data_IF_228743052110
#
_entry.id   IF_228743052110
#
_cell.length_a   1.000
_cell.length_b   1.000
_cell.length_c   1.000
_cell.angle_alpha   90.00
_cell.angle_beta   90.00
_cell.angle_gamma   90.00
#
_symmetry.space_group_name_H-M   'P 1'
#
loop_
_entity.id
_entity.type
_entity.pdbx_description
1 polymer ?
#
# COMPACT_ATOMS: atom_id res chain seq x y z
N UNK A 1 34.38 34.18 -25.09
CA UNK A 1 33.70 32.96 -26.18
C UNK A 1 32.28 32.09 -25.07
N UNK A 2 31.57 32.23 -25.14
CA UNK A 2 30.64 31.28 -24.27
C UNK A 2 30.70 30.71 -25.62
N UNK A 3 31.30 28.81 -25.55
CA UNK A 3 30.72 27.85 -26.72
C UNK A 3 29.38 27.60 -26.24
N UNK A 4 28.32 28.24 -27.04
CA UNK A 4 26.82 27.46 -27.55
C UNK A 4 26.07 26.29 -27.70
N UNK A 5 27.51 25.58 -28.03
CA UNK A 5 27.17 24.03 -28.17
C UNK A 5 27.03 23.13 -26.67
N UNK A 6 27.35 23.45 -25.84
CA UNK A 6 26.83 22.92 -24.34
C UNK A 6 25.51 22.70 -23.88
N UNK A 7 25.06 24.58 -24.12
CA UNK A 7 23.61 24.80 -23.63
C UNK A 7 22.64 23.81 -24.50
N UNK A 8 22.71 23.69 -25.80
CA UNK A 8 21.91 23.13 -26.86
C UNK A 8 21.82 21.54 -26.41
N UNK A 9 22.72 21.10 -26.25
CA UNK A 9 23.20 19.72 -25.40
C UNK A 9 22.66 19.27 -24.48
N UNK A 10 22.57 20.49 -23.49
CA UNK A 10 21.89 19.96 -22.41
C UNK A 10 20.67 19.92 -21.73
N UNK A 11 20.03 20.80 -23.06
CA UNK A 11 18.74 20.95 -23.27
C UNK A 11 17.52 20.07 -24.08
N UNK A 12 19.26 19.51 -25.13
CA UNK A 12 18.65 18.23 -25.66
C UNK A 12 18.75 17.06 -24.94
N UNK A 13 19.57 16.62 -24.01
CA UNK A 13 19.30 16.02 -23.13
C UNK A 13 18.22 15.99 -21.70
N UNK A 14 18.37 16.95 -21.69
CA UNK A 14 16.66 17.31 -20.74
C UNK A 14 15.56 16.87 -21.29
N UNK A 15 15.11 17.40 -22.62
CA UNK A 15 14.17 17.07 -23.39
C UNK A 15 13.94 15.75 -23.76
N UNK A 16 15.07 14.92 -23.51
CA UNK A 16 14.70 13.74 -24.12
C UNK A 16 14.82 12.65 -22.72
N UNK A 17 15.18 13.06 -21.86
CA UNK A 17 15.21 12.43 -20.91
C UNK A 17 13.72 12.53 -20.26
N UNK A 18 12.89 14.35 -20.50
CA UNK A 18 11.51 14.40 -20.21
C UNK A 18 10.94 13.36 -21.01
N UNK A 19 10.74 13.30 -22.54
CA UNK A 19 9.61 11.78 -23.60
C UNK A 19 9.93 10.73 -22.52
N UNK A 20 11.73 10.79 -22.44
CA UNK A 20 11.66 9.12 -22.07
C UNK A 20 10.90 8.66 -20.59
N UNK A 21 11.07 9.73 -19.81
CA UNK A 21 10.19 9.27 -18.39
C UNK A 21 8.47 9.54 -18.57
N UNK A 22 7.98 10.36 -19.56
CA UNK A 22 6.40 10.79 -20.07
C UNK A 22 6.31 9.15 -20.66
N UNK A 23 7.10 8.44 -21.69
CA UNK A 23 7.06 7.41 -21.77
C UNK A 23 6.81 6.28 -21.14
N UNK A 24 7.80 5.64 -20.45
CA UNK A 24 7.97 5.52 -19.25
C UNK A 24 6.54 5.53 -18.36
N UNK A 25 6.23 6.44 -17.95
CA UNK A 25 4.93 6.60 -17.34
C UNK A 25 3.42 6.02 -17.62
N UNK A 26 3.29 6.85 -19.12
CA UNK A 26 2.34 6.12 -20.26
C UNK A 26 2.22 4.12 -19.98
N UNK A 27 3.11 3.89 -20.26
CA UNK A 27 3.66 2.60 -20.48
C UNK A 27 3.11 2.05 -18.79
N UNK A 28 3.70 2.13 -17.90
CA UNK A 28 3.30 2.40 -16.36
C UNK A 28 1.81 2.08 -16.69
N UNK A 29 1.20 3.05 -16.66
CA UNK A 29 -0.35 3.48 -16.68
C UNK A 29 -0.83 2.41 -17.66
N UNK A 30 -0.60 1.90 -18.74
CA UNK A 30 -1.60 1.17 -19.81
C UNK A 30 -1.13 -0.40 -19.06
N UNK A 31 -0.15 -0.46 -18.73
CA UNK A 31 -0.29 -1.60 -17.64
C UNK A 31 -1.01 -1.69 -16.31
N UNK A 32 -1.28 -0.81 -15.76
CA UNK A 32 -1.90 -0.67 -14.74
C UNK A 32 -3.93 -0.63 -14.91
N UNK A 33 -3.85 -0.30 -15.94
CA UNK A 33 -5.47 -0.73 -16.78
C UNK A 33 -5.66 -1.97 -17.49
N UNK A 34 -5.09 -2.35 -17.51
CA UNK A 34 -4.91 -3.79 -18.14
C UNK A 34 -4.78 -4.91 -16.92
N UNK A 35 -4.00 -4.74 -15.93
CA UNK A 35 -3.90 -5.48 -15.00
C UNK A 35 -4.93 -5.72 -14.21
N UNK A 36 -5.42 -4.33 -13.93
CA UNK A 36 -6.61 -3.98 -13.29
C UNK A 36 -8.04 -4.55 -13.83
N UNK A 37 -7.90 -4.34 -15.20
CA UNK A 37 -9.27 -5.36 -16.00
C UNK A 37 -9.02 -6.76 -15.83
N UNK A 38 -7.87 -7.09 -15.24
CA UNK A 38 -7.76 -8.10 -15.17
C UNK A 38 -8.34 -8.73 -13.77
N UNK A 39 -8.14 -8.43 -12.82
CA UNK A 39 -8.57 -8.54 -11.74
C UNK A 39 -9.73 -8.09 -10.77
N UNK A 40 -10.17 -7.25 -11.77
CA UNK A 40 -11.72 -6.32 -11.30
C UNK A 40 -12.73 -7.97 -12.03
N UNK A 41 -12.17 -8.62 -13.25
CA UNK A 41 -13.40 -9.24 -14.14
C UNK A 41 -13.40 -10.78 -13.09
N UNK A 42 -12.62 -11.15 -12.24
CA UNK A 42 -12.77 -12.61 -11.92
C UNK A 42 -13.73 -12.31 -10.45
N UNK A 43 -13.51 -10.93 -9.62
CA UNK A 43 -14.26 -11.17 -8.67
C UNK A 43 -15.88 -11.13 -9.30
N UNK A 44 -16.09 -10.37 -10.19
CA UNK A 44 -17.14 -9.44 -10.88
C UNK A 44 -17.67 -10.89 -11.53
N UNK A 45 -17.06 -11.78 -12.02
CA UNK A 45 -17.43 -13.31 -12.65
C UNK A 45 -18.24 -13.99 -11.40
N UNK A 46 -17.19 -14.02 -10.26
CA UNK A 46 -17.85 -15.20 -9.40
C UNK A 46 -18.94 -14.54 -8.45
N UNK A 47 -19.35 -13.20 -8.28
CA UNK A 47 -20.52 -12.43 -7.74
C UNK A 47 -21.83 -12.60 -8.77
N UNK A 48 -21.03 -12.43 -9.94
CA UNK A 48 -22.70 -12.83 -11.04
C UNK A 48 -23.21 -14.17 -10.54
N UNK A 49 -22.12 -15.69 -10.83
CA UNK A 49 -22.71 -16.60 -10.76
C UNK A 49 -23.23 -16.73 -9.35
N UNK A 50 -22.85 -16.22 -8.39
CA UNK A 50 -23.42 -16.37 -7.10
C UNK A 50 -24.75 -15.65 -7.01
N UNK A 51 -25.17 -14.39 -7.91
CA UNK A 51 -26.40 -13.93 -7.78
C UNK A 51 -27.47 -14.50 -8.76
N UNK A 52 -26.77 -15.08 -10.13
CA UNK A 52 -27.48 -16.26 -10.84
C UNK A 52 -27.92 -16.85 -9.99
N UNK A 53 -27.39 -18.38 -9.03
CA UNK A 53 -27.42 -19.21 -8.67
C UNK A 53 -28.61 -18.71 -7.30
N UNK A 54 -28.44 -17.51 -6.67
CA UNK A 54 -29.72 -16.96 -6.24
C UNK A 54 -30.83 -16.63 -6.30
N UNK A 55 -30.58 -16.19 -7.58
CA UNK A 55 -32.11 -15.71 -8.30
C UNK A 55 -32.65 -17.27 -8.89
N UNK A 56 -32.23 -18.24 -9.45
CA UNK A 56 -32.41 -19.99 -9.89
C UNK A 56 -32.91 -20.20 -8.48
N UNK A 57 -32.67 -20.34 -7.80
CA UNK A 57 -32.85 -20.70 -6.00
C UNK A 57 -33.78 -20.20 -5.30
N UNK A 58 -34.63 -19.06 -5.83
CA UNK A 58 -35.87 -18.52 -5.49
C UNK A 58 -36.92 -18.96 -6.23
N UNK A 59 -36.92 -19.39 -7.02
CA UNK A 59 -37.82 -20.26 -8.59
C UNK A 59 -37.77 -22.02 -8.15
N UNK A 60 -36.92 -22.61 -7.39
CA UNK A 60 -36.55 -24.04 -7.42
C UNK A 60 -36.76 -24.64 -5.77
N UNK A 61 -36.71 -23.13 -4.92
CA UNK A 61 -36.09 -23.66 -3.48
C UNK A 61 -35.51 -24.43 -3.35
N UNK A 62 -34.50 -25.24 -3.64
CA UNK A 62 -33.72 -26.46 -3.90
C UNK A 62 -32.30 -25.81 -2.55
N UNK A 63 -31.82 -25.01 -2.98
CA UNK A 63 -31.03 -24.63 -1.75
C UNK A 63 -31.64 -24.86 -0.20
N UNK A 64 -30.32 -25.26 0.70
CA UNK A 64 -30.67 -24.89 1.96
C UNK A 64 -30.20 -23.51 2.02
N UNK A 65 -31.04 -23.27 3.92
CA UNK A 65 -30.81 -21.81 4.23
C UNK A 65 -29.87 -21.63 4.46
N UNK A 66 -29.05 -22.32 4.94
CA UNK A 66 -27.57 -21.74 5.25
C UNK A 66 -26.69 -21.95 4.41
N UNK A 67 -26.76 -22.92 3.25
CA UNK A 67 -26.22 -22.57 1.91
C UNK A 67 -26.42 -21.25 1.39
N UNK A 68 -27.92 -20.72 1.19
CA UNK A 68 -28.12 -19.71 0.45
C UNK A 68 -27.42 -18.33 1.58
N UNK A 69 -27.09 -18.57 3.20
CA UNK A 69 -26.55 -17.58 3.86
C UNK A 69 -25.02 -17.56 3.46
N UNK A 70 -24.54 -18.18 2.93
CA UNK A 70 -22.90 -18.76 2.73
C UNK A 70 -22.71 -17.85 1.90
N UNK A 71 -23.50 -17.97 0.49
CA UNK A 71 -23.44 -17.61 -0.62
C UNK A 71 -23.99 -15.84 -0.53
N UNK A 72 -24.81 -15.55 -0.06
CA UNK A 72 -25.14 -13.82 0.30
C UNK A 72 -23.63 -13.40 1.40
N UNK A 73 -22.78 -14.35 2.24
CA UNK A 73 -21.74 -13.55 2.41
C UNK A 73 -20.69 -13.72 1.96
N UNK A 74 -20.24 -15.27 0.76
CA UNK A 74 -19.08 -14.43 -0.23
C UNK A 74 -19.54 -13.55 -1.06
N UNK A 75 -21.08 -12.97 -1.54
CA UNK A 75 -20.80 -12.30 -2.18
C UNK A 75 -20.82 -10.67 -1.74
N UNK A 76 -21.14 -11.16 -0.34
CA UNK A 76 -20.84 -9.33 0.64
C UNK A 76 -19.28 -9.25 0.66
N UNK A 77 -18.61 -10.44 0.89
CA UNK A 77 -17.14 -10.52 0.92
C UNK A 77 -16.53 -9.92 -0.26
N UNK A 78 -16.90 -10.47 -1.27
CA UNK A 78 -16.23 -9.72 -2.64
C UNK A 78 -16.39 -8.54 -3.15
N UNK A 79 -17.61 -7.86 -2.20
CA UNK A 79 -17.95 -6.47 -3.04
C UNK A 79 -16.85 -5.92 -2.02
N UNK A 80 -16.52 -6.20 -0.69
CA UNK A 80 -15.91 -5.85 0.27
C UNK A 80 -14.30 -5.59 -0.94
N UNK A 81 -13.74 -6.29 -1.17
CA UNK A 81 -12.63 -6.49 -1.57
C UNK A 81 -12.63 -6.08 -3.44
N UNK A 82 -13.80 -5.50 -4.06
CA UNK A 82 -13.73 -4.93 -5.18
C UNK A 82 -13.97 -3.70 -4.83
N UNK A 83 -14.32 -3.23 -3.68
CA UNK A 83 -14.53 -1.57 -3.61
C UNK A 83 -12.75 -1.59 -2.54
N UNK A 84 -12.22 -2.11 -2.05
CA UNK A 84 -10.82 -2.11 -1.85
C UNK A 84 -9.91 -1.78 -2.96
N UNK A 85 -10.02 -2.73 -3.83
CA UNK A 85 -9.16 -2.66 -5.36
C UNK A 85 -9.65 -1.02 -5.91
N UNK A 86 -11.00 -0.64 -6.25
CA UNK A 86 -11.05 0.06 -6.99
C UNK A 86 -10.05 1.33 -6.03
N UNK A 87 -10.37 1.63 -4.65
CA UNK A 87 -9.91 2.65 -3.62
C UNK A 87 -8.35 2.44 -3.92
N UNK A 88 -7.75 1.21 -4.18
CA UNK A 88 -6.11 1.22 -4.37
C UNK A 88 -5.75 1.98 -5.99
N UNK A 89 -6.66 1.31 -6.81
CA UNK A 89 -6.40 1.85 -8.23
C UNK A 89 -6.71 3.61 -8.27
N UNK A 90 -7.37 3.79 -7.90
CA UNK A 90 -7.64 5.54 -7.72
C UNK A 90 -6.60 5.85 -7.17
N UNK A 91 -5.90 5.65 -6.19
CA UNK A 91 -4.80 6.19 -5.80
C UNK A 91 -3.77 5.84 -6.45
N UNK A 92 -3.31 4.53 -7.26
CA UNK A 92 -2.44 4.25 -8.05
C UNK A 92 -2.37 5.22 -9.39
N UNK A 93 -4.05 6.02 -9.88
CA UNK A 93 -3.88 6.77 -10.66
C UNK A 93 -3.44 7.83 -10.24
N UNK A 94 -3.28 8.24 -8.84
CA UNK A 94 -3.22 9.59 -8.92
C UNK A 94 -1.56 9.74 -8.87
N UNK A 95 -0.89 9.01 -8.78
CA UNK A 95 0.57 8.87 -8.57
C UNK A 95 1.19 9.59 -9.75
N UNK A 96 0.68 9.92 -10.81
CA UNK A 96 0.87 10.85 -12.11
C UNK A 96 0.28 12.11 -11.52
N UNK A 97 -0.46 12.56 -10.75
CA UNK A 97 -0.78 13.94 -10.30
C UNK A 97 0.33 14.73 -9.82
N UNK A 98 0.26 15.96 -9.79
CA UNK A 98 1.24 16.60 -8.53
C UNK A 98 1.15 16.09 -7.69
N UNK A 99 2.14 16.09 -6.77
CA UNK A 99 2.25 15.69 -5.11
C UNK A 99 1.01 17.03 -4.80
N UNK A 100 -0.14 16.66 -3.77
CA UNK A 100 -0.08 17.73 -2.95
C UNK A 100 0.67 18.66 -2.45
N UNK A 101 0.92 19.76 -1.63
CA UNK A 101 2.13 20.54 -1.48
C UNK A 101 2.69 20.26 -0.27
N UNK A 102 3.66 19.59 -0.23
CA UNK A 102 4.17 19.05 0.60
C UNK A 102 4.05 19.57 2.07
N UNK A 103 3.77 19.06 3.28
CA UNK A 103 3.73 19.86 4.26
C UNK A 103 4.94 19.50 5.27
N UNK A 104 5.25 20.24 6.61
CA UNK A 104 6.39 19.27 7.23
C UNK A 104 5.07 18.70 8.56
N UNK A 105 5.57 17.55 8.62
CA UNK A 105 4.42 16.79 10.41
C UNK A 105 5.72 16.09 10.65
N UNK A 106 5.01 15.10 11.69
CA UNK A 106 5.56 14.22 12.48
C UNK A 106 4.67 12.93 12.30
N UNK A 107 5.30 12.42 11.54
CA UNK A 107 5.59 11.04 11.12
C UNK A 107 4.91 10.17 12.41
N UNK A 108 5.03 10.17 13.21
CA UNK A 108 4.74 9.35 14.47
C UNK A 108 3.12 9.59 14.79
N UNK A 109 2.50 10.44 14.19
CA UNK A 109 1.30 10.47 14.50
C UNK A 109 0.64 9.86 13.47
N UNK A 110 0.77 10.17 12.07
CA UNK A 110 0.43 9.02 11.14
C UNK A 110 0.44 7.59 11.49
N UNK A 111 1.64 7.43 12.39
CA UNK A 111 2.23 6.15 12.48
C UNK A 111 0.98 5.62 13.45
N UNK A 112 0.57 6.62 14.68
CA UNK A 112 -0.22 6.30 15.18
C UNK A 112 -1.88 6.26 14.96
N UNK A 113 -2.23 6.76 14.43
CA UNK A 113 -3.48 6.68 13.85
C UNK A 113 -3.64 5.62 13.18
N UNK A 114 -2.76 4.68 12.02
CA UNK A 114 -2.57 3.67 11.30
C UNK A 114 -2.48 2.31 12.36
N UNK A 115 -1.66 2.84 13.30
CA UNK A 115 -1.81 1.79 14.46
C UNK A 115 -3.13 1.58 15.18
N UNK A 116 -4.33 2.85 15.45
CA UNK A 116 -5.55 2.52 16.19
C UNK A 116 -6.25 1.91 15.11
N UNK A 117 -6.28 2.20 14.10
CA UNK A 117 -7.09 1.27 12.78
C UNK A 117 -6.64 -0.07 12.58
N UNK A 118 -5.69 -0.81 13.09
CA UNK A 118 -4.93 -1.98 12.80
C UNK A 118 -5.50 -2.57 14.23
N UNK A 119 -5.80 -2.52 15.31
CA UNK A 119 -6.18 -2.82 16.76
C UNK A 119 -7.83 -2.71 16.21
N UNK A 120 -8.25 -1.56 15.95
CA UNK A 120 -10.12 -2.15 15.55
C UNK A 120 -10.22 -3.23 14.48
N UNK A 121 -9.05 -3.40 13.51
CA UNK A 121 -9.13 -4.29 12.55
C UNK A 121 -8.93 -5.75 13.10
N UNK A 122 -7.45 -5.76 13.87
CA UNK A 122 -7.65 -7.06 14.72
C UNK A 122 -7.45 -7.02 16.49
N UNK A 123 -8.58 -7.45 16.99
CA UNK A 123 -9.10 -6.72 18.04
C UNK A 123 -8.49 -8.18 19.10
N UNK A 124 -8.35 -9.17 18.39
CA UNK A 124 -7.63 -10.53 18.67
C UNK A 124 -6.16 -10.55 19.28
N UNK A 125 -5.52 -9.24 18.55
CA UNK A 125 -3.97 -9.26 18.47
C UNK A 125 -3.65 -8.34 19.55
N UNK A 126 -2.09 -8.48 20.08
CA UNK A 126 -1.49 -7.68 20.62
C UNK A 126 -0.75 -6.87 20.07
N UNK A 127 -0.55 -5.29 20.24
CA UNK A 127 -0.32 -4.11 19.85
C UNK A 127 1.26 -3.71 20.31
N UNK A 128 2.61 -3.85 19.97
CA UNK A 128 3.39 -3.63 21.27
C UNK A 128 4.46 -2.55 20.21
N UNK A 129 3.54 -0.76 20.92
CA UNK A 129 4.37 -0.06 19.74
C UNK A 129 5.19 1.00 20.61
N UNK A 130 6.46 1.49 20.10
CA UNK A 130 7.21 2.50 20.20
C UNK A 130 7.39 3.53 19.34
N UNK A 131 7.20 4.31 19.38
CA UNK A 131 7.47 5.65 18.33
C UNK A 131 7.97 6.79 19.16
N UNK A 132 8.84 7.06 17.91
CA UNK A 132 10.04 8.26 18.16
C UNK A 132 9.54 9.25 17.19
N UNK A 133 9.62 10.91 17.65
CA UNK A 133 9.26 12.01 16.78
C UNK A 133 10.31 12.07 15.30
N UNK A 134 9.45 12.27 14.29
CA UNK A 134 10.45 11.98 13.39
C UNK A 134 9.71 13.02 12.24
N UNK A 135 9.85 14.08 12.32
CA UNK A 135 9.69 15.26 11.16
C UNK A 135 10.36 14.76 10.16
N UNK A 136 9.05 15.06 9.04
CA UNK A 136 9.08 14.42 7.38
C UNK A 136 8.91 15.89 6.85
N UNK A 137 8.82 16.05 5.42
CA UNK A 137 8.35 16.58 4.49
C UNK A 137 7.45 15.99 3.66
N UNK A 138 6.36 16.00 3.57
CA UNK A 138 5.43 14.90 2.34
C UNK A 138 4.08 14.98 2.63
N UNK A 139 3.15 14.55 1.82
CA UNK A 139 1.87 13.84 2.22
C UNK A 139 1.56 12.78 3.66
N UNK A 140 1.20 13.81 4.52
CA UNK A 140 0.33 12.90 5.66
C UNK A 140 -0.10 11.71 5.53
N UNK A 141 -1.45 12.12 4.97
CA UNK A 141 -2.38 11.10 4.32
C UNK A 141 -2.01 10.05 3.46
N UNK A 142 -0.97 10.46 2.53
CA UNK A 142 -0.35 9.04 1.91
C UNK A 142 0.71 7.81 2.71
N UNK A 143 1.13 8.64 4.20
CA UNK A 143 2.02 8.05 4.06
C UNK A 143 1.29 7.11 5.66
N UNK A 144 0.23 7.99 5.95
CA UNK A 144 -0.56 7.28 6.92
C UNK A 144 -1.15 5.83 6.36
N UNK A 145 -1.59 6.19 5.33
CA UNK A 145 -2.23 4.49 3.93
C UNK A 145 -0.92 3.70 4.22
N UNK A 146 0.30 4.40 3.65
CA UNK A 146 1.31 2.85 3.58
C UNK A 146 1.42 2.48 4.74
N UNK A 147 1.84 2.83 6.01
CA UNK A 147 2.13 2.18 7.22
C UNK A 147 0.23 1.54 7.62
N UNK A 148 -0.76 1.80 6.96
CA UNK A 148 -1.94 1.14 7.04
C UNK A 148 -2.00 0.12 6.13
N UNK A 149 -1.59 0.09 5.37
CA UNK A 149 -1.51 -1.45 4.57
C UNK A 149 -0.21 -2.33 4.77
N UNK A 150 0.72 -2.17 5.77
CA UNK A 150 1.60 -2.65 5.92
C UNK A 150 1.27 -3.24 7.14
N UNK A 151 0.85 -2.86 8.14
CA UNK A 151 -0.52 -3.17 9.28
C UNK A 151 -1.90 -3.71 9.30
N UNK A 152 -2.31 -3.63 7.84
CA UNK A 152 -3.43 -4.62 7.41
C UNK A 152 -2.81 -5.97 6.96
N UNK A 153 -1.46 -6.21 6.57
CA UNK A 153 -0.79 -7.08 6.08
C UNK A 153 -0.17 -8.15 7.39
N UNK A 154 0.01 -6.94 8.36
CA UNK A 154 0.83 -7.66 10.10
C UNK A 154 -0.99 -8.27 10.38
N UNK A 155 -1.91 -7.75 10.49
CA UNK A 155 -3.45 -8.19 11.36
C UNK A 155 -3.74 -9.33 10.45
N UNK A 156 -3.66 -9.64 9.22
CA UNK A 156 -4.34 -10.19 8.13
C UNK A 156 -3.41 -11.71 8.48
N UNK A 157 -1.93 -12.24 8.42
CA UNK A 157 -1.28 -12.81 9.00
C UNK A 157 -0.70 -13.18 10.01
N UNK A 158 -1.06 -12.22 11.05
CA UNK A 158 -0.60 -12.80 12.32
C UNK A 158 -1.75 -13.82 12.84
N UNK A 159 -1.12 -15.01 13.66
CA UNK A 159 -2.07 -16.24 13.97
C UNK A 159 -2.97 -15.44 15.30
N UNK A 160 -4.08 -16.04 15.95
CA UNK A 160 -4.68 -15.25 16.94
C UNK A 160 -4.15 -15.21 18.10
N UNK A 161 -3.63 -14.24 18.68
CA UNK A 161 -2.79 -13.50 19.58
C UNK A 161 -1.67 -13.68 20.05
N UNK A 162 -1.20 -13.77 18.49
CA UNK A 162 -0.01 -12.73 18.15
C UNK A 162 0.17 -11.44 18.44
N UNK A 163 1.38 -10.99 17.90
CA UNK A 163 1.71 -9.65 18.63
C UNK A 163 2.24 -9.38 17.21
N UNK A 164 1.65 -7.91 16.56
CA UNK A 164 2.11 -7.12 16.04
C UNK A 164 3.54 -5.89 16.19
N UNK A 165 4.39 -5.90 16.30
CA UNK A 165 5.53 -4.54 16.80
C UNK A 165 5.25 -3.98 16.12
N UNK A 166 5.58 -2.58 16.41
CA UNK A 166 5.69 -1.54 15.50
C UNK A 166 6.87 -0.70 16.16
N UNK A 167 7.40 -0.40 15.42
CA UNK A 167 8.91 0.37 16.35
C UNK A 167 9.50 1.82 15.42
N UNK A 168 9.29 2.99 16.28
CA UNK A 168 10.39 3.81 14.66
C UNK A 168 11.61 4.21 15.91
N UNK A 169 12.41 4.24 15.04
CA UNK A 169 13.93 4.40 15.93
C UNK A 169 14.20 5.45 14.61
N UNK A 170 15.27 6.17 14.81
CA UNK A 170 15.88 7.05 14.23
C UNK A 170 14.96 7.77 12.82
N UNK A 171 15.40 7.24 11.42
CA UNK A 171 14.55 7.80 10.45
C UNK A 171 14.03 6.38 9.80
N UNK A 172 13.69 5.55 10.49
CA UNK A 172 13.18 4.13 10.05
C UNK A 172 11.91 3.75 11.11
N UNK A 173 10.99 3.62 10.29
CA UNK A 173 9.60 2.65 11.22
C UNK A 173 9.56 1.39 10.61
N UNK A 174 9.31 0.18 11.66
CA UNK A 174 9.47 -1.12 11.21
C UNK A 174 8.03 -1.45 12.04
N UNK A 175 7.82 -2.30 10.98
CA UNK A 175 5.96 -3.13 11.28
C UNK A 175 6.88 -4.29 11.04
N UNK A 176 6.61 -5.62 12.61
CA UNK A 176 6.88 -6.99 12.14
C UNK A 176 5.47 -7.48 13.06
N UNK A 177 5.58 -8.65 12.31
CA UNK A 177 4.44 -9.95 13.16
C UNK A 177 4.77 -10.98 13.11
N UNK A 178 3.97 -12.44 13.65
CA UNK A 178 4.49 -13.70 14.33
C UNK A 178 3.68 -14.44 13.65
N UNK A 179 3.13 -14.56 11.82
CA UNK A 179 2.66 -14.59 11.02
C UNK A 179 3.48 -15.65 10.69
N UNK A 180 3.55 -16.36 9.38
CA UNK A 180 4.34 -17.62 8.64
C UNK A 180 5.57 -16.76 8.09
N UNK A 181 5.62 -15.40 8.15
CA UNK A 181 6.49 -14.78 7.26
C UNK A 181 6.59 -14.66 5.45
N UNK A 182 7.76 -14.11 4.88
CA UNK A 182 7.86 -14.23 3.75
C UNK A 182 8.54 -15.40 3.29
N UNK A 183 8.45 -16.08 1.83
CA UNK A 183 9.41 -17.14 1.37
C UNK A 183 10.53 -16.33 0.68
N UNK A 184 11.79 -16.28 0.82
CA UNK A 184 12.80 -16.19 0.35
C UNK A 184 12.48 -15.69 -1.08
N UNK A 185 11.82 -17.25 -2.34
CA UNK A 185 11.77 -16.72 -3.27
C UNK A 185 10.36 -16.16 -3.67
N UNK A 186 9.69 -15.42 -3.05
CA UNK A 186 8.81 -14.36 -3.06
C UNK A 186 9.40 -12.73 -2.70
N UNK A 187 10.48 -13.12 -1.91
CA UNK A 187 10.93 -11.20 -1.39
C UNK A 187 11.17 -10.14 -2.85
N UNK A 188 11.87 -11.11 -3.31
CA UNK A 188 11.90 -10.12 -5.19
C UNK A 188 10.66 -9.49 -5.70
N UNK A 189 9.79 -10.16 -5.34
CA UNK A 189 8.64 -9.83 -5.69
C UNK A 189 7.28 -9.32 -5.24
N UNK A 190 7.36 -9.21 -3.57
CA UNK A 190 6.29 -8.60 -2.86
C UNK A 190 6.10 -7.69 -3.56
N UNK A 191 6.41 -6.32 -3.71
CA UNK A 191 6.04 -4.99 -3.77
C UNK A 191 5.40 -5.13 -5.68
N UNK A 192 5.56 -5.86 -6.17
CA UNK A 192 5.10 -6.00 -7.08
C UNK A 192 3.10 -5.63 -7.49
N UNK A 193 3.30 -5.16 -8.75
CA UNK A 193 1.48 -4.91 -8.27
C UNK A 193 0.95 -6.07 -8.48
N UNK A 194 -0.10 -6.54 -7.95
CA UNK A 194 -0.88 -7.61 -7.92
C UNK A 194 -0.15 -8.61 -7.61
N UNK A 195 0.64 -8.85 -7.27
CA UNK A 195 2.27 -9.96 -6.66
C UNK A 195 1.35 -10.92 -5.71
N UNK A 196 0.73 -12.00 -5.35
CA UNK A 196 -0.04 -12.51 -4.53
C UNK A 196 1.24 -14.57 -4.26
N UNK A 197 1.92 -13.95 -2.84
CA UNK A 197 2.44 -15.71 -2.99
C UNK A 197 1.64 -16.73 -3.29
N UNK A 198 1.77 -17.86 -3.27
CA UNK A 198 0.66 -19.24 -3.09
C UNK A 198 0.22 -19.46 -1.93
N UNK A 199 0.84 -18.96 -0.45
CA UNK A 199 0.19 -19.56 0.19
C UNK A 199 -0.72 -17.85 0.90
N UNK A 200 -1.04 -16.85 0.12
CA UNK A 200 -1.26 -15.89 0.52
C UNK A 200 -2.80 -15.84 -0.99
N UNK A 201 -2.96 -17.14 -1.72
CA UNK A 201 -3.89 -17.25 -3.19
C UNK A 201 -4.97 -17.12 -1.85
N UNK A 202 -5.44 -17.87 -1.28
CA UNK A 202 -6.35 -18.42 -0.88
C UNK A 202 -7.10 -17.17 0.05
N UNK A 203 -5.85 -16.17 0.96
CA UNK A 203 -6.57 -15.16 1.58
C UNK A 203 -6.95 -14.29 0.85
N UNK A 204 -8.06 -13.11 1.40
CA UNK A 204 -8.66 -12.04 0.91
C UNK A 204 -7.49 -10.89 0.85
N UNK A 205 -7.70 -10.00 -0.53
CA UNK A 205 -6.58 -9.26 -0.31
C UNK A 205 -6.07 -8.84 -2.29
N UNK A 206 -6.27 -7.68 -2.32
CA UNK A 206 -5.93 -6.94 -3.95
C UNK A 206 -4.62 -7.41 -4.70
N UNK A 207 -3.64 -7.44 -3.83
CA UNK A 207 -2.13 -7.86 -4.33
C UNK A 207 -1.66 -5.98 -4.13
N UNK A 208 -1.88 -5.22 -4.30
CA UNK A 208 -1.73 -3.63 -4.33
C UNK A 208 -1.18 -3.23 -3.21
N UNK A 209 -1.63 -3.24 -1.51
CA UNK A 209 -1.11 -2.81 -0.77
C UNK A 209 0.52 -2.54 -0.77
N UNK A 210 1.26 -3.59 -0.96
CA UNK A 210 2.59 -3.10 -0.93
C UNK A 210 3.53 -2.16 -1.46
N UNK A 211 2.94 -3.10 -2.93
CA UNK A 211 3.30 -1.71 -4.22
C UNK A 211 2.94 -0.50 -3.94
N UNK A 212 1.91 -0.27 -3.57
CA UNK A 212 1.52 1.35 -2.98
C UNK A 212 2.27 1.56 -1.65
N UNK A 213 3.02 0.96 -1.16
CA UNK A 213 3.90 1.44 0.20
C UNK A 213 4.86 1.58 -0.58
N UNK A 214 5.49 0.80 -1.53
CA UNK A 214 7.05 0.92 -2.03
C UNK A 214 6.75 2.02 -3.10
N UNK A 215 5.86 2.48 -3.60
CA UNK A 215 5.95 3.82 -4.41
C UNK A 215 5.58 5.08 -3.60
N UNK A 216 4.54 5.10 -2.31
CA UNK A 216 4.84 6.10 -1.47
C UNK A 216 6.03 6.45 -0.89
N UNK A 217 6.57 5.90 -0.73
CA UNK A 217 7.80 5.44 0.27
C UNK A 217 9.12 6.07 -0.88
N UNK A 218 9.30 5.44 -1.94
CA UNK A 218 9.90 6.09 -2.93
C UNK A 218 10.02 7.38 -3.29
N UNK A 219 8.34 8.29 -3.43
CA UNK A 219 8.07 9.21 -4.03
C UNK A 219 8.05 10.24 -2.62
N UNK A 220 8.45 10.13 -1.34
CA UNK A 220 8.95 10.49 -0.48
C UNK A 220 10.68 10.38 -0.04
N UNK A 221 11.30 10.07 -1.16
CA UNK A 221 12.69 10.11 -1.27
C UNK A 221 13.38 8.80 -0.37
N UNK A 222 12.50 7.77 0.28
CA UNK A 222 12.59 6.68 1.26
C UNK A 222 13.18 5.30 0.20
N UNK A 223 13.12 4.38 1.19
CA UNK A 223 12.76 3.40 0.45
C UNK A 223 12.57 1.92 1.95
N UNK A 224 12.09 0.95 0.75
CA UNK A 224 11.41 0.11 1.82
C UNK A 224 12.26 -1.46 1.71
N UNK A 225 12.21 -2.13 2.26
CA UNK A 225 12.63 -3.61 2.71
C UNK A 225 11.81 -4.17 3.11
N UNK A 226 11.78 -5.73 2.68
CA UNK A 226 10.97 -7.03 3.69
C UNK A 226 11.99 -7.87 4.35
N UNK A 227 12.24 -8.91 5.23
CA UNK A 227 13.08 -9.90 5.60
C UNK A 227 12.13 -10.30 6.77
N UNK A 228 12.64 -11.29 7.31
CA UNK A 228 12.21 -12.31 8.41
C UNK A 228 12.41 -11.87 9.47
N UNK A 229 10.92 -11.81 10.53
CA UNK A 229 11.13 -11.05 11.98
C UNK A 229 11.72 -12.67 12.22
N UNK A 230 12.28 -11.50 13.83
CA UNK A 230 13.22 -12.51 14.91
C UNK A 230 12.31 -13.76 15.28
N UNK A 231 11.48 -13.44 15.11
CA UNK A 231 9.48 -14.21 15.43
C UNK A 231 9.48 -15.14 14.48
N UNK A 232 9.92 -14.97 13.32
CA UNK A 232 9.78 -16.13 12.31
C UNK A 232 8.87 -15.40 11.40
N UNK A 233 8.21 -14.13 12.05
CA UNK A 233 7.55 -13.80 10.85
C UNK A 233 7.76 -12.68 9.90
N UNK A 234 7.15 -12.04 9.38
CA UNK A 234 7.78 -11.20 8.22
C UNK A 234 7.85 -9.75 9.18
N UNK A 235 8.81 -8.90 8.62
CA UNK A 235 9.38 -7.89 9.54
C UNK A 235 9.41 -6.67 8.22
N UNK A 236 9.05 -5.72 8.00
CA UNK A 236 9.33 -4.78 7.12
C UNK A 236 9.92 -3.60 7.56
N UNK A 237 10.79 -2.90 6.90
CA UNK A 237 11.66 -2.05 7.17
C UNK A 237 11.44 -0.61 6.40
N UNK A 238 10.66 0.12 6.95
CA UNK A 238 10.96 1.84 5.91
C UNK A 238 11.33 2.50 6.46
N UNK A 239 11.93 3.51 5.38
CA UNK A 239 12.83 4.21 5.36
C UNK A 239 12.42 6.03 5.27
N UNK A 240 12.49 7.01 5.74
CA UNK A 240 11.89 8.00 5.00
C UNK A 240 13.23 9.12 5.99
N UNK A 241 13.61 9.77 4.83
CA UNK A 241 14.34 11.14 5.14
C UNK A 241 14.00 12.25 6.63
N UNK A 242 14.40 12.27 7.15
CA UNK A 242 14.49 13.44 8.01
C UNK A 242 14.61 14.89 7.20
N UNK A 243 13.28 15.43 7.89
CA UNK A 243 13.24 17.04 6.93
C UNK A 243 13.56 17.64 8.48
N UNK A 244 14.34 19.26 8.28
CA UNK A 244 14.13 20.32 8.79
C UNK A 244 13.32 21.51 8.34
N UNK A 245 12.19 21.79 8.95
CA UNK A 245 12.19 23.15 8.71
C UNK A 245 12.81 24.19 8.79
N UNK A 246 12.66 24.69 7.58
CA UNK A 246 13.29 26.40 7.02
C UNK A 246 13.56 26.93 8.59
N UNK A 247 14.44 27.25 8.75
CA UNK A 247 15.02 28.31 9.79
C UNK A 247 14.29 29.81 9.48
N UNK A 248 13.26 30.39 10.57
CA UNK A 248 12.61 31.43 9.77
C UNK A 248 14.01 32.54 10.15
N UNK A 249 14.27 32.80 9.10
CA UNK A 249 15.27 34.01 9.57
C UNK A 249 14.48 35.53 10.52
N UNK A 250 14.75 35.93 11.73
CA UNK A 250 14.25 36.72 12.67
C UNK A 250 13.86 38.17 12.02
N UNK A 251 12.77 38.41 11.65
CA UNK A 251 12.52 39.67 11.09
C UNK A 251 12.75 41.14 11.58
N UNK A 252 14.32 41.57 11.20
CA UNK A 252 14.72 42.68 11.33
C UNK A 252 13.36 43.84 11.63
N UNK A 253 12.60 44.19 12.29
CA UNK A 253 11.88 44.89 12.99
C UNK A 253 12.83 46.27 12.34
N UNK A 254 12.56 47.10 11.20
CA UNK A 254 13.37 48.28 11.19
C UNK A 254 12.24 49.64 11.88
#
# INVERSE_FOLDING_TARGET
PVDGNDEFAEITTSVNKMISTLEDSKTRQAQLVADAGHELKTPLTSMRTNVELLMADQKSHMLPEEARGEILDDVAAQLGEFSSLIGDLVQLSREDAPPPRPEYFDLSDAVSKAVERGRRRGPNLEFDVHLESHLVLGDEATLERAVTNLLDNAVKFSPAGGTVTVSMEGDTVVVSDEGPGIAEADLPYIFDRFYRSDRARNTPGTGLGLSIVAHTVTSHQGWIKASRAPSGGAMFTMYLPRAEPPVEEPTVSS
#
